data_IF_263347921460
#
_entry.id   IF_263347921460
#
_cell.length_a   1.000
_cell.length_b   1.000
_cell.length_c   1.000
_cell.angle_alpha   90.00
_cell.angle_beta   90.00
_cell.angle_gamma   90.00
#
_symmetry.space_group_name_H-M   'P 1'
#
loop_
_entity.id
_entity.type
_entity.pdbx_description
1 polymer ?
#
# COMPACT_ATOMS: atom_id res chain seq x y z
N UNK A 1 20.92 -0.95 20.91
CA UNK A 1 18.97 -1.41 20.54
C UNK A 1 18.27 -1.63 21.15
N UNK A 2 17.20 -1.40 21.73
CA UNK A 2 16.47 -1.74 22.87
C UNK A 2 15.44 -3.04 22.42
N UNK A 3 14.84 -3.90 22.92
CA UNK A 3 14.05 -4.68 22.74
C UNK A 3 12.72 -3.96 21.71
N UNK A 4 12.29 -2.64 22.31
CA UNK A 4 11.29 -1.90 21.32
C UNK A 4 11.79 -1.73 20.35
N UNK A 5 13.00 -1.32 19.89
CA UNK A 5 13.13 -1.70 18.49
C UNK A 5 12.82 -2.59 17.45
N UNK A 6 13.88 -4.08 18.06
CA UNK A 6 13.36 -5.17 17.44
C UNK A 6 12.04 -5.52 17.34
N UNK A 7 11.02 -4.83 18.17
CA UNK A 7 9.74 -5.34 18.30
C UNK A 7 9.19 -4.78 16.99
N UNK A 8 9.34 -3.21 17.20
CA UNK A 8 8.60 -2.40 15.95
C UNK A 8 9.28 -2.49 14.55
N UNK A 9 10.85 -2.80 14.44
CA UNK A 9 11.60 -3.57 13.24
C UNK A 9 10.51 -4.73 12.70
N UNK A 10 10.30 -5.53 13.58
CA UNK A 10 9.95 -7.09 13.00
C UNK A 10 7.91 -6.88 13.07
N UNK A 11 7.48 -5.89 13.46
CA UNK A 11 6.17 -5.13 12.85
C UNK A 11 5.72 -4.42 11.75
N UNK A 12 6.86 -3.88 11.21
CA UNK A 12 7.06 -2.84 9.86
C UNK A 12 7.73 -4.18 8.88
N UNK A 13 8.57 -4.60 9.29
CA UNK A 13 8.62 -5.65 7.72
C UNK A 13 7.52 -6.50 7.65
N UNK A 14 6.83 -7.27 8.50
CA UNK A 14 5.66 -7.90 8.68
C UNK A 14 4.47 -7.02 7.97
N UNK A 15 4.44 -6.24 8.34
CA UNK A 15 3.25 -5.32 7.70
C UNK A 15 3.51 -4.81 6.36
N UNK A 16 4.83 -4.52 5.87
CA UNK A 16 5.18 -3.81 4.57
C UNK A 16 4.82 -5.50 3.83
N UNK A 17 5.42 -6.95 4.19
CA UNK A 17 5.56 -7.75 3.68
C UNK A 17 4.23 -8.28 3.18
N UNK A 18 3.07 -8.26 4.19
CA UNK A 18 1.49 -8.20 4.04
C UNK A 18 0.92 -7.52 2.90
N UNK A 19 1.33 -6.08 3.05
CA UNK A 19 0.52 -5.05 2.17
C UNK A 19 1.08 -5.56 0.61
N UNK A 20 2.64 -6.07 0.20
CA UNK A 20 3.13 -5.87 -0.82
C UNK A 20 2.58 -7.47 -1.41
N UNK A 21 2.05 -8.28 -0.26
CA UNK A 21 1.43 -9.57 -0.63
C UNK A 21 0.08 -9.22 -1.23
N UNK A 22 -0.72 -8.86 -0.48
CA UNK A 22 -2.32 -8.26 -0.26
C UNK A 22 -2.33 -7.37 -2.25
N UNK A 23 -1.27 -6.40 -2.75
CA UNK A 23 -1.07 -5.82 -3.35
C UNK A 23 -0.67 -6.95 -4.64
N UNK A 24 0.16 -8.04 -4.97
CA UNK A 24 0.20 -9.31 -5.70
C UNK A 24 -0.78 -10.06 -6.06
N UNK A 25 -1.34 -10.72 -4.36
CA UNK A 25 -2.94 -10.83 -5.12
C UNK A 25 -3.70 -10.49 -5.56
N UNK A 26 -3.87 -9.22 -5.93
CA UNK A 26 -4.91 -8.11 -6.07
C UNK A 26 -4.59 -8.18 -7.90
N UNK A 27 -3.64 -8.13 -8.16
CA UNK A 27 -2.91 -8.06 -9.27
C UNK A 27 -2.86 -9.20 -10.29
N UNK A 28 -2.49 -10.30 -9.58
CA UNK A 28 -2.27 -11.65 -10.09
C UNK A 28 -3.37 -12.59 -9.98
N UNK A 29 -4.29 -12.23 -8.82
CA UNK A 29 -5.43 -13.57 -8.99
C UNK A 29 -6.92 -12.69 -9.15
N UNK A 30 -6.82 -11.50 -8.10
CA UNK A 30 -8.41 -10.94 -8.07
C UNK A 30 -8.73 -10.63 -9.69
N UNK A 31 -7.57 -9.76 -10.11
CA UNK A 31 -7.88 -8.65 -11.40
C UNK A 31 -8.22 -9.97 -12.41
N UNK A 32 -7.47 -11.08 -12.63
CA UNK A 32 -7.67 -11.69 -13.96
C UNK A 32 -9.03 -12.79 -13.46
N UNK A 33 -9.42 -13.15 -12.38
CA UNK A 33 -10.93 -13.31 -12.10
C UNK A 33 -12.48 -12.43 -12.57
N UNK A 34 -11.71 -11.23 -11.58
CA UNK A 34 -13.00 -10.37 -11.92
C UNK A 34 -13.13 -9.84 -13.38
N UNK A 35 -12.13 -9.83 -14.54
CA UNK A 35 -12.37 -9.56 -15.69
C UNK A 35 -12.63 -10.51 -16.65
N UNK A 36 -13.25 -11.86 -15.95
CA UNK A 36 -13.94 -12.91 -16.54
C UNK A 36 -15.38 -13.20 -16.07
N UNK A 37 -16.11 -12.26 -14.93
CA UNK A 37 -17.01 -12.00 -14.70
C UNK A 37 -18.03 -11.05 -15.45
N UNK A 38 -18.79 -11.47 -15.52
CA UNK A 38 -19.92 -10.36 -16.64
C UNK A 38 -21.11 -9.81 -15.28
N UNK A 39 -21.87 -8.50 -15.45
CA UNK A 39 -22.98 -8.19 -14.95
C UNK A 39 -23.03 -8.31 -13.51
N UNK A 40 -23.77 -8.72 -13.25
CA UNK A 40 -24.48 -8.29 -11.64
C UNK A 40 -23.50 -9.79 -10.87
N UNK A 41 -22.85 -10.62 -11.17
CA UNK A 41 -22.00 -11.74 -11.03
C UNK A 41 -20.61 -10.39 -10.16
N UNK A 42 -20.06 -10.02 -11.45
CA UNK A 42 -19.09 -9.15 -11.41
C UNK A 42 -19.27 -7.96 -10.07
N UNK A 43 -20.43 -7.34 -10.03
CA UNK A 43 -20.60 -6.27 -9.00
C UNK A 43 -20.97 -7.25 -7.65
N UNK A 44 -21.38 -8.35 -7.61
CA UNK A 44 -21.77 -8.60 -6.16
C UNK A 44 -19.95 -8.77 -5.19
N UNK A 45 -19.16 -9.52 -6.52
CA UNK A 45 -18.14 -9.79 -6.02
C UNK A 45 -17.06 -8.56 -5.50
N UNK A 46 -17.26 -7.40 -6.54
CA UNK A 46 -16.32 -5.93 -6.08
C UNK A 46 -17.56 -5.85 -4.75
N UNK A 47 -18.58 -5.29 -4.44
CA UNK A 47 -19.04 -5.28 -3.26
C UNK A 47 -18.66 -6.08 -2.53
N UNK A 48 -18.84 -7.52 -2.48
CA UNK A 48 -18.31 -8.45 -1.22
C UNK A 48 -17.01 -8.39 -0.58
N UNK A 49 -16.28 -8.17 -2.03
CA UNK A 49 -14.71 -8.41 -1.60
C UNK A 49 -13.58 -7.14 -1.68
N UNK A 50 -13.78 -6.06 -2.23
CA UNK A 50 -13.20 -4.93 -2.33
C UNK A 50 -13.24 -4.18 -1.05
N UNK A 51 -13.75 -3.52 -0.18
CA UNK A 51 -14.28 -3.08 1.04
C UNK A 51 -13.32 -3.78 2.08
N UNK A 52 -13.40 -5.37 2.04
CA UNK A 52 -12.40 -6.03 3.02
C UNK A 52 -11.03 -5.48 2.36
N UNK A 53 -10.58 -5.76 1.47
CA UNK A 53 -9.13 -5.56 0.28
C UNK A 53 -8.84 -4.33 1.03
N UNK A 54 -9.44 -3.27 0.71
CA UNK A 54 -9.62 -1.50 0.80
C UNK A 54 -8.66 -1.50 2.38
N UNK A 55 -9.72 -1.76 3.29
CA UNK A 55 -9.80 -1.77 4.78
C UNK A 55 -8.66 -2.60 5.48
N UNK A 56 -7.75 -3.27 4.55
CA UNK A 56 -6.51 -4.41 4.84
C UNK A 56 -5.26 -3.72 4.56
N UNK A 57 -5.17 -2.93 3.07
CA UNK A 57 -4.94 -2.67 2.43
C UNK A 57 -4.15 -0.67 3.59
N UNK A 58 -5.23 -0.68 4.09
CA UNK A 58 -5.28 0.82 4.96
C UNK A 58 -4.38 0.26 6.69
N UNK A 59 -5.04 -0.58 6.80
CA UNK A 59 -4.34 -1.24 8.45
C UNK A 59 -2.96 -1.52 7.96
N UNK A 60 -2.64 -2.14 6.91
CA UNK A 60 -1.20 -2.89 6.44
C UNK A 60 -0.30 -1.14 6.09
N UNK A 61 -0.86 -0.43 5.58
CA UNK A 61 0.09 1.05 4.88
C UNK A 61 0.37 1.58 5.97
N UNK A 62 -1.28 1.87 6.78
CA UNK A 62 -0.84 3.10 8.18
C UNK A 62 0.14 2.18 8.96
N UNK A 63 0.37 1.17 9.24
CA UNK A 63 1.28 0.24 10.30
C UNK A 63 2.91 0.25 9.55
N UNK A 64 3.06 0.13 8.44
CA UNK A 64 4.17 0.77 8.04
C UNK A 64 4.77 2.32 8.06
N UNK A 65 3.97 2.90 7.95
CA UNK A 65 4.07 4.80 8.05
C UNK A 65 4.15 4.93 9.32
N UNK A 66 3.65 4.23 10.09
CA UNK A 66 3.58 4.92 11.39
C UNK A 66 4.92 4.24 12.34
N UNK A 67 5.51 2.47 11.43
CA UNK A 67 6.61 1.73 12.29
C UNK A 67 7.83 2.17 11.72
N UNK A 68 7.83 3.01 10.06
CA UNK A 68 8.49 3.28 9.68
C UNK A 68 9.34 5.05 10.21
N UNK A 69 8.36 5.67 10.73
CA UNK A 69 8.56 7.13 10.91
C UNK A 69 9.09 6.82 12.38
N UNK A 70 8.46 5.98 13.02
CA UNK A 70 9.19 5.63 14.47
C UNK A 70 10.75 4.97 14.08
N UNK A 71 10.95 4.34 13.07
CA UNK A 71 12.05 3.58 13.23
C UNK A 71 13.18 4.39 12.65
N UNK A 72 13.03 6.10 11.60
CA UNK A 72 13.89 6.74 11.37
C UNK A 72 14.09 7.72 12.46
N UNK A 73 12.96 7.75 13.41
CA UNK A 73 13.45 8.37 14.99
C UNK A 73 14.31 7.92 15.84
N UNK A 74 14.55 7.04 16.06
CA UNK A 74 15.52 5.69 16.73
C UNK A 74 16.78 5.87 16.08
N UNK A 75 16.69 5.55 14.70
CA UNK A 75 18.31 5.44 14.06
C UNK A 75 18.42 7.00 13.60
N UNK A 76 18.17 8.13 13.60
CA UNK A 76 18.51 9.32 13.25
C UNK A 76 18.69 10.08 14.92
N UNK A 77 18.13 9.52 15.69
CA UNK A 77 18.01 10.23 17.21
C UNK A 77 17.03 11.46 16.71
N UNK A 78 16.50 11.56 15.75
CA UNK A 78 15.27 12.84 15.28
C UNK A 78 16.61 13.80 14.19
N UNK A 79 17.40 13.92 14.52
CA UNK A 79 18.53 14.33 13.08
C UNK A 79 17.86 13.86 11.50
N UNK A 80 16.86 14.60 10.82
CA UNK A 80 16.15 14.09 9.83
C UNK A 80 17.46 14.48 8.79
N UNK A 81 18.32 15.29 8.70
CA UNK A 81 19.07 15.86 8.36
C UNK A 81 20.51 14.43 7.90
N UNK A 82 20.13 13.73 8.69
CA UNK A 82 20.78 12.45 8.45
C UNK A 82 20.25 11.28 7.32
N UNK A 83 19.02 11.59 6.60
CA UNK A 83 18.44 11.13 5.63
C UNK A 83 19.02 11.68 4.36
N UNK A 84 19.41 12.75 3.93
CA UNK A 84 20.19 13.63 3.47
C UNK A 84 21.86 13.16 3.01
N UNK A 85 22.28 12.37 3.38
CA UNK A 85 23.50 11.38 3.35
C UNK A 85 23.44 10.25 3.15
N UNK A 86 24.56 9.70 2.39
CA UNK A 86 24.56 8.46 2.34
C UNK A 86 23.23 7.10 1.54
N UNK A 87 24.30 6.31 1.59
CA UNK A 87 23.14 5.52 0.55
C UNK A 87 22.06 5.35 0.94
N UNK A 88 22.20 4.94 2.72
CA UNK A 88 21.34 4.49 3.34
C UNK A 88 20.34 6.07 3.64
N UNK A 89 20.89 6.68 3.79
CA UNK A 89 19.83 8.35 4.06
C UNK A 89 18.53 8.33 3.03
N UNK A 90 19.35 8.23 1.57
CA UNK A 90 18.87 8.59 0.69
C UNK A 90 17.69 7.28 -0.12
N UNK A 91 18.07 6.22 0.28
CA UNK A 91 17.08 5.15 0.11
C UNK A 91 15.97 4.97 0.94
N UNK A 92 15.80 5.60 2.10
CA UNK A 92 15.17 5.80 3.18
C UNK A 92 14.32 7.41 2.87
N UNK A 93 15.08 8.14 2.69
CA UNK A 93 14.11 9.53 1.99
C UNK A 93 13.15 8.84 1.25
N UNK A 94 13.46 8.41 0.00
CA UNK A 94 12.81 8.37 -1.36
C UNK A 94 11.44 7.32 -1.07
N UNK A 95 11.96 5.97 -0.12
CA UNK A 95 11.44 5.00 0.22
C UNK A 95 9.90 5.19 1.31
N UNK A 96 10.54 6.25 2.29
CA UNK A 96 9.48 6.49 3.06
C UNK A 96 8.72 7.87 2.59
N UNK A 97 9.59 8.71 1.93
CA UNK A 97 8.46 9.90 0.94
C UNK A 97 6.84 9.06 0.28
N UNK A 98 7.76 8.35 -0.69
CA UNK A 98 6.57 7.39 -1.81
C UNK A 98 5.96 6.36 -1.10
N UNK A 99 6.04 5.73 -0.20
CA UNK A 99 4.90 5.37 1.02
C UNK A 99 4.02 6.01 1.79
N UNK A 100 4.37 7.47 2.12
CA UNK A 100 3.29 7.69 2.79
C UNK A 100 2.85 8.73 1.49
N UNK A 101 3.15 8.79 0.44
CA UNK A 101 2.43 9.36 -0.37
C UNK A 101 1.21 8.31 -1.12
N UNK A 102 1.74 7.14 -1.35
CA UNK A 102 0.90 5.99 -1.75
C UNK A 102 -0.01 5.89 -0.69
N UNK A 103 -0.11 6.00 0.74
CA UNK A 103 -0.85 5.39 1.75
C UNK A 103 -1.72 6.44 1.70
N UNK A 104 -1.10 7.74 1.75
CA UNK A 104 -1.97 9.27 1.67
C UNK A 104 -3.06 8.70 0.31
N UNK A 105 -2.71 8.39 -0.88
CA UNK A 105 -2.98 8.59 -1.93
C UNK A 105 -4.63 7.34 -1.87
N UNK A 106 -4.10 6.44 -1.02
CA UNK A 106 -4.84 5.42 -1.29
C UNK A 106 -5.97 5.71 0.01
N UNK A 107 -5.53 6.04 0.94
CA UNK A 107 -6.86 6.53 1.65
C UNK A 107 -7.74 7.89 1.28
N UNK A 108 -7.40 8.44 0.16
CA UNK A 108 -8.26 8.99 -0.21
C UNK A 108 -9.41 8.67 -1.13
N UNK A 109 -8.48 7.25 -2.18
CA UNK A 109 -9.06 6.62 -3.11
C UNK A 109 -10.02 5.87 -2.34
N UNK A 110 -9.86 4.93 -1.34
CA UNK A 110 -10.67 4.01 -0.40
C UNK A 110 -11.92 4.62 -0.11
N UNK A 111 -11.99 5.69 0.41
CA UNK A 111 -13.40 6.57 0.87
C UNK A 111 -14.24 7.02 -0.74
N UNK A 112 -13.51 7.91 -1.68
CA UNK A 112 -14.36 7.70 -2.92
C UNK A 112 -14.77 5.99 -3.54
N UNK A 113 -14.02 5.15 -3.56
CA UNK A 113 -14.46 3.94 -4.10
C UNK A 113 -15.14 3.28 -3.35
N UNK A 114 -15.37 3.28 -2.33
CA UNK A 114 -16.37 2.96 -0.93
C UNK A 114 -17.40 3.59 -1.21
N UNK A 115 -17.51 4.68 -1.47
CA UNK A 115 -18.89 5.18 -1.39
C UNK A 115 -19.52 5.20 -2.77
N UNK A 116 -18.68 4.89 -4.11
CA UNK A 116 -19.21 4.25 -4.99
C UNK A 116 -19.85 3.12 -5.05
N UNK A 117 -19.13 2.30 -4.54
CA UNK A 117 -19.19 0.90 -4.35
C UNK A 117 -21.00 0.85 -3.92
N UNK A 118 -21.10 1.53 -2.71
CA UNK A 118 -21.94 1.41 -1.90
C UNK A 118 -22.83 2.13 -2.29
N UNK A 119 -22.94 3.16 -2.95
CA UNK A 119 -24.25 3.68 -3.53
C UNK A 119 -24.75 3.76 -4.57
N UNK A 120 -23.94 2.51 -5.49
CA UNK A 120 -23.88 2.17 -7.24
C UNK A 120 -25.52 1.17 -6.90
N UNK A 121 -26.66 1.73 -7.38
CA UNK A 121 -28.02 1.17 -7.62
C UNK A 121 -27.73 0.27 -8.55
N UNK A 122 -28.73 -0.96 -8.55
CA UNK A 122 -28.83 -1.90 -10.29
C UNK A 122 -29.24 -0.62 -11.24
N UNK A 123 -28.78 -0.83 -12.58
CA UNK A 123 -29.14 -0.06 -13.28
C UNK A 123 -27.61 1.38 -14.06
N UNK A 124 -26.98 1.67 -13.00
CA UNK A 124 -26.14 2.74 -13.01
C UNK A 124 -24.57 2.26 -13.51
N UNK A 125 -24.04 1.68 -14.67
CA UNK A 125 -23.61 1.15 -15.36
C UNK A 125 -22.23 2.07 -15.35
N UNK A 126 -22.79 3.42 -16.01
CA UNK A 126 -21.06 4.18 -15.61
C UNK A 126 -20.26 4.41 -14.44
N UNK A 127 -21.08 4.29 -13.55
CA UNK A 127 -20.60 4.46 -11.92
C UNK A 127 -19.15 3.07 -11.97
N UNK A 128 -19.88 2.48 -12.22
CA UNK A 128 -19.18 0.82 -12.25
C UNK A 128 -18.00 0.74 -13.01
N UNK A 129 -18.44 1.27 -14.57
CA UNK A 129 -17.56 1.02 -15.26
C UNK A 129 -16.18 1.78 -14.98
N UNK A 130 -16.10 2.79 -14.55
CA UNK A 130 -15.24 3.89 -13.98
C UNK A 130 -14.34 3.08 -12.39
N UNK A 131 -15.22 2.39 -11.61
CA UNK A 131 -14.74 1.95 -10.44
C UNK A 131 -14.10 0.85 -11.13
N UNK A 132 -14.17 -0.73 -11.99
CA UNK A 132 -13.72 -1.38 -12.66
C UNK A 132 -12.38 -0.51 -13.40
N UNK A 133 -12.15 0.69 -14.42
CA UNK A 133 -11.06 1.04 -14.55
C UNK A 133 -10.51 1.23 -13.84
N UNK A 134 -10.54 2.32 -12.60
CA UNK A 134 -9.47 2.39 -11.35
C UNK A 134 -8.79 1.09 -10.66
N UNK A 135 -9.75 0.61 -10.07
CA UNK A 135 -9.46 -0.77 -9.89
C UNK A 135 -8.65 -1.95 -10.82
N UNK A 136 -8.77 -1.60 -12.02
CA UNK A 136 -7.21 -1.89 -12.60
C UNK A 136 -5.79 -1.24 -12.96
N UNK A 137 -6.09 -0.62 -13.07
CA UNK A 137 -4.91 0.90 -12.81
C UNK A 137 -4.10 1.04 -11.39
N UNK A 138 -5.24 1.69 -10.38
CA UNK A 138 -4.34 1.56 -8.88
C UNK A 138 -3.33 0.27 -8.81
N UNK A 139 -3.92 -1.04 -8.61
CA UNK A 139 -2.81 -1.88 -8.05
C UNK A 139 -1.84 -2.29 -8.54
N UNK A 140 -1.72 -1.99 -10.03
CA UNK A 140 -1.26 -1.81 -10.71
C UNK A 140 0.38 -1.06 -10.58
N UNK A 141 0.04 0.38 -10.97
CA UNK A 141 0.62 1.32 -10.10
C UNK A 141 1.07 0.95 -8.55
N UNK A 142 0.24 0.94 -7.89
CA UNK A 142 0.40 0.34 -6.30
C UNK A 142 1.66 -0.80 -6.20
N UNK A 143 1.71 -1.83 -6.99
CA UNK A 143 2.57 -2.97 -6.98
C UNK A 143 4.16 -2.61 -7.60
N UNK A 144 3.88 -1.66 -8.88
CA UNK A 144 5.26 -0.97 -9.10
C UNK A 144 6.05 -0.36 -7.97
N UNK A 145 4.93 0.64 -7.74
CA UNK A 145 5.75 1.68 -6.43
C UNK A 145 6.35 0.93 -5.13
N UNK A 146 5.37 -0.02 -5.01
CA UNK A 146 5.79 -0.85 -3.87
C UNK A 146 6.99 -1.75 -3.68
N UNK A 147 7.21 -2.16 -5.08
CA UNK A 147 8.20 -3.08 -5.38
C UNK A 147 9.42 -2.06 -5.63
N UNK A 148 9.45 -0.67 -6.23
CA UNK A 148 10.86 0.06 -6.00
C UNK A 148 10.93 0.26 -4.37
N UNK A 149 10.06 0.97 -3.19
CA UNK A 149 10.44 0.72 -2.30
C UNK A 149 10.96 -0.43 -1.27
N UNK A 150 10.64 -2.02 -1.90
CA UNK A 150 11.12 -2.86 -1.57
C UNK A 150 12.85 -2.97 -1.89
N UNK A 151 12.82 -2.52 -3.15
CA UNK A 151 14.19 -2.57 -3.56
C UNK A 151 15.19 -1.30 -3.01
N UNK A 152 14.47 -0.01 -2.60
CA UNK A 152 15.20 0.64 -1.78
C UNK A 152 15.69 0.71 -0.79
N UNK A 153 14.68 -0.35 0.41
CA UNK A 153 14.72 -0.70 1.62
C UNK A 153 15.85 -2.09 1.51
N UNK A 154 15.99 -2.93 0.42
CA UNK A 154 17.05 -3.99 0.36
C UNK A 154 18.35 -2.80 0.45
N UNK A 155 18.40 -1.86 -0.27
CA UNK A 155 19.57 -1.51 -1.07
C UNK A 155 20.42 -0.74 0.60
N UNK A 156 18.77 0.12 1.44
CA UNK A 156 19.53 0.78 2.58
C UNK A 156 19.73 -0.43 3.42
N UNK A 157 19.07 -1.72 3.75
CA UNK A 157 19.56 -2.69 4.81
C UNK A 157 21.26 -3.33 4.31
N UNK A 158 21.64 -3.21 3.12
CA UNK A 158 23.15 -3.56 2.57
C UNK A 158 23.99 -2.12 2.62
N UNK A 159 23.36 -0.97 3.02
CA UNK A 159 24.32 0.25 3.10
C UNK A 159 24.63 0.69 4.24
N UNK A 160 24.23 -0.48 5.25
CA UNK A 160 24.99 -0.12 6.53
C UNK A 160 25.96 -0.08 6.59
N UNK A 161 27.48 0.62 5.90
CA UNK A 161 28.80 0.72 6.32
C UNK A 161 29.34 2.27 6.37
#
# INVERSE_FOLDING_TARGET
MSELYTIIRAIHILAAALWLGLVMVINFVVQPVLAKLEGDLRRQVIKSIFPRIFKLASIFSATVVITGLILVYYLTNGNLEALLYGRWGISILIGSSLGILLTLFHFFLEEKLSKKIIQGKQGDNQKLEEVHLKMKIVPRVGLTILTIIFLLMINAAHGII
#
